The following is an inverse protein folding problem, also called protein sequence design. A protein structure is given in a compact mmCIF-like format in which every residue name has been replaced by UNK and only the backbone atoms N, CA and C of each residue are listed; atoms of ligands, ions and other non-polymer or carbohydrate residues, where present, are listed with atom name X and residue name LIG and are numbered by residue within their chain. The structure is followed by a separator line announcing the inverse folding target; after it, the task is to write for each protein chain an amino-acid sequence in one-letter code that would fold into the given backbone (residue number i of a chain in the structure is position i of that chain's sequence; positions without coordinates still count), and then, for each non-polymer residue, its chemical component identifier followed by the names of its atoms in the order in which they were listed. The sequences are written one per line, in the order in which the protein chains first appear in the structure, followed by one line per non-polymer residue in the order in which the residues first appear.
data_IF_236159560391
#
_entry.id   IF_236159560391
#
_cell.length_a   1.000
_cell.length_b   1.000
_cell.length_c   1.000
_cell.angle_alpha   90.00
_cell.angle_beta   90.00
_cell.angle_gamma   90.00
#
_symmetry.space_group_name_H-M   'P 1'
#
loop_
_entity.id
_entity.type
_entity.pdbx_description
1 polymer ?
#
# COMPACT_ATOMS: atom_id res chain seq x y z
N UNK A 1 -0.16 4.11 26.60
CA UNK A 1 1.33 4.07 27.19
C UNK A 1 1.77 2.64 26.35
N UNK A 2 2.06 2.95 24.97
CA UNK A 2 2.72 1.78 23.84
C UNK A 2 2.97 3.20 23.11
N UNK A 3 2.96 3.94 23.06
CA UNK A 3 3.30 5.06 21.43
C UNK A 3 4.31 5.86 21.67
N UNK A 4 4.77 5.94 23.03
CA UNK A 4 5.52 7.14 22.99
C UNK A 4 7.12 6.48 22.88
N UNK A 5 7.45 5.15 22.93
CA UNK A 5 8.78 4.75 22.27
C UNK A 5 9.20 5.11 20.87
N UNK A 6 8.64 5.64 19.95
CA UNK A 6 8.89 5.89 18.89
C UNK A 6 9.92 7.32 18.41
N UNK A 7 10.62 7.78 19.15
CA UNK A 7 11.28 8.99 18.70
C UNK A 7 12.63 8.29 18.88
N UNK A 8 13.31 7.17 18.78
CA UNK A 8 13.95 6.68 18.54
C UNK A 8 14.40 6.59 16.79
N UNK A 9 15.28 7.04 16.28
CA UNK A 9 15.05 7.26 14.74
C UNK A 9 15.12 5.53 14.19
N UNK A 10 13.91 5.20 13.49
CA UNK A 10 13.40 3.88 13.58
C UNK A 10 14.54 3.44 12.54
N UNK A 11 15.06 2.18 12.82
CA UNK A 11 16.20 1.49 12.06
C UNK A 11 15.77 0.84 10.87
N UNK A 12 14.24 0.87 10.24
CA UNK A 12 13.70 0.54 9.41
C UNK A 12 12.28 1.11 8.96
N UNK A 13 11.46 1.19 7.89
CA UNK A 13 10.72 2.23 7.07
C UNK A 13 9.54 0.92 7.78
N UNK A 14 8.34 1.93 8.65
CA UNK A 14 6.68 1.36 8.89
C UNK A 14 6.84 0.89 7.78
N UNK A 15 6.00 -0.72 7.57
CA UNK A 15 5.52 -1.19 6.44
C UNK A 15 4.30 -2.23 6.93
N UNK A 16 2.75 -1.35 6.72
CA UNK A 16 1.54 -1.62 6.90
C UNK A 16 1.00 -2.70 6.11
N UNK A 17 0.86 -3.80 6.29
CA UNK A 17 -0.35 -4.85 5.00
C UNK A 17 -1.89 -4.66 5.76
N UNK A 18 -2.61 -4.44 5.15
CA UNK A 18 -4.12 -4.13 5.01
C UNK A 18 -4.44 -5.63 4.62
N UNK A 19 -4.89 -6.67 5.25
CA UNK A 19 -5.39 -7.51 4.32
C UNK A 19 -6.59 -8.24 5.03
N UNK A 20 -7.47 -8.71 4.63
CA UNK A 20 -8.80 -9.62 4.26
C UNK A 20 -9.74 -10.04 3.92
N UNK A 21 -11.38 -10.15 4.17
CA UNK A 21 -12.17 -10.71 3.04
C UNK A 21 -12.68 -9.26 2.30
N UNK A 22 -13.57 -9.38 1.40
CA UNK A 22 -14.29 -8.49 0.53
C UNK A 22 -15.35 -8.05 1.65
N UNK A 23 -15.11 -6.72 1.86
CA UNK A 23 -16.30 -5.74 2.81
C UNK A 23 -15.87 -5.72 3.72
N UNK A 24 -14.94 -6.09 4.30
CA UNK A 24 -14.49 -6.24 6.07
C UNK A 24 -14.01 -4.96 6.38
N UNK A 25 -13.82 -3.57 5.29
CA UNK A 25 -13.44 -2.30 5.81
C UNK A 25 -12.15 -2.19 5.42
N UNK A 26 -11.31 -2.87 4.90
CA UNK A 26 -9.81 -2.62 4.63
C UNK A 26 -9.29 -1.47 3.68
N UNK A 27 -10.16 -0.78 2.65
CA UNK A 27 -10.06 0.49 2.40
C UNK A 27 -10.20 1.58 3.32
N UNK A 28 -10.95 1.45 4.00
CA UNK A 28 -11.52 2.61 5.21
C UNK A 28 -10.70 2.30 6.24
N UNK A 29 -10.07 1.32 6.39
CA UNK A 29 -8.66 1.57 7.61
C UNK A 29 -7.50 1.56 7.12
N UNK A 30 -6.90 1.73 5.67
CA UNK A 30 -6.40 1.93 4.97
C UNK A 30 -5.95 3.56 5.00
N UNK A 31 -7.57 4.03 4.79
CA UNK A 31 -7.87 5.30 4.77
C UNK A 31 -7.56 6.16 6.45
N UNK A 32 -8.11 5.78 6.94
CA UNK A 32 -7.36 5.79 8.79
C UNK A 32 -5.99 6.09 8.90
N UNK A 33 -5.26 4.78 8.65
CA UNK A 33 -4.13 4.55 9.14
C UNK A 33 -3.24 5.12 8.08
N UNK A 34 -3.17 6.08 6.99
CA UNK A 34 -2.70 6.97 6.57
C UNK A 34 -2.74 8.16 7.16
N UNK A 35 -4.22 8.44 7.37
CA UNK A 35 -4.42 9.92 8.10
C UNK A 35 -3.57 9.93 9.61
N UNK A 36 -3.49 9.06 10.06
CA UNK A 36 -2.65 8.59 11.25
C UNK A 36 -1.49 8.55 11.34
N UNK A 37 -0.89 8.23 10.25
CA UNK A 37 0.51 8.57 9.93
C UNK A 37 0.77 9.73 9.24
N UNK A 38 -0.10 10.54 8.61
CA UNK A 38 0.35 12.00 8.00
C UNK A 38 0.12 12.86 9.34
N UNK A 39 0.19 12.41 10.42
CA UNK A 39 0.21 13.70 11.50
C UNK A 39 1.76 13.12 12.09
N UNK A 40 2.38 12.28 11.58
CA UNK A 40 3.76 12.08 12.16
C UNK A 40 4.93 12.14 10.84
N UNK A 41 4.49 12.10 9.73
CA UNK A 41 5.41 11.99 8.51
C UNK A 41 5.02 12.67 7.51
N UNK A 42 6.16 13.28 7.03
CA UNK A 42 5.46 14.25 5.73
C UNK A 42 4.77 13.85 4.51
N UNK A 43 5.07 12.34 4.26
CA UNK A 43 4.27 11.69 3.43
C UNK A 43 4.06 10.13 3.62
N UNK A 44 3.51 9.98 3.15
CA UNK A 44 2.94 8.55 2.89
C UNK A 44 3.14 7.96 2.07
N UNK A 45 3.80 6.20 1.67
CA UNK A 45 3.41 6.00 0.35
C UNK A 45 2.38 4.56 0.40
N UNK A 46 1.29 4.67 -0.39
CA UNK A 46 0.50 3.71 -0.80
C UNK A 46 0.23 2.87 -1.87
N UNK A 47 -0.26 1.75 -1.17
CA UNK A 47 0.13 0.65 -2.47
C UNK A 47 -1.00 -0.15 -2.27
N UNK A 48 -1.52 0.40 -4.13
CA UNK A 48 -3.07 -0.35 -4.09
C UNK A 48 -2.84 -1.51 -5.28
N UNK A 49 -3.56 -2.69 -4.48
CA UNK A 49 -3.46 -4.34 -5.06
C UNK A 49 -4.74 -4.98 -5.51
N UNK A 50 -5.75 -3.90 -4.64
CA UNK A 50 -6.98 -4.47 -5.53
C UNK A 50 -7.42 -3.97 -6.72
N UNK A 51 -7.40 -4.69 -7.83
CA UNK A 51 -7.72 -4.05 -9.00
C UNK A 51 -9.36 -4.43 -9.47
N UNK A 52 -10.06 -4.54 -8.46
CA UNK A 52 -11.48 -4.86 -8.28
C UNK A 52 -11.91 -3.20 -8.13
N UNK A 53 -11.73 -2.89 -6.62
CA UNK A 53 -12.09 -1.60 -5.89
C UNK A 53 -10.98 -0.88 -5.86
N UNK A 54 -10.62 0.22 -6.70
CA UNK A 54 -9.11 0.52 -6.39
C UNK A 54 -9.52 1.60 -5.26
N UNK A 55 -8.49 2.73 -4.94
CA UNK A 55 -8.62 3.78 -4.08
C UNK A 55 -7.49 4.50 -5.20
N UNK A 56 -7.90 5.89 -5.18
CA UNK A 56 -7.15 7.27 -6.20
C UNK A 56 -6.94 6.77 -8.11
N UNK A 57 -6.94 5.81 -7.78
CA UNK A 57 -7.00 5.51 -9.91
C UNK A 57 -8.58 4.57 -10.34
N UNK A 58 -8.91 4.42 -11.03
CA UNK A 58 -9.63 3.57 -11.82
C UNK A 58 -9.60 2.26 -11.81
N UNK A 59 -11.10 1.70 -11.44
CA UNK A 59 -10.48 0.19 -11.60
C UNK A 59 -9.67 -0.52 -12.72
N UNK A 60 -8.92 -1.67 -12.10
CA UNK A 60 -7.97 -2.28 -13.39
C UNK A 60 -6.84 -1.95 -13.10
N UNK A 61 -6.38 -0.89 -12.25
CA UNK A 61 -4.87 -0.59 -11.80
C UNK A 61 -4.63 -1.19 -10.69
N UNK A 62 -2.99 -1.74 -10.63
CA UNK A 62 -2.48 -1.68 -9.57
C UNK A 62 -1.11 -0.47 -9.46
N UNK A 63 -1.37 0.45 -8.34
CA UNK A 63 -0.61 1.84 -8.20
C UNK A 63 0.37 1.76 -6.72
N UNK A 64 0.94 2.66 -6.81
CA UNK A 64 1.79 3.45 -6.23
C UNK A 64 1.40 5.18 -5.69
N UNK A 65 1.42 5.33 -4.60
CA UNK A 65 0.97 6.49 -4.57
C UNK A 65 1.95 7.36 -3.57
N UNK A 66 2.28 8.45 -3.17
CA UNK A 66 2.91 9.27 -2.66
C UNK A 66 1.72 9.96 -1.61
N UNK A 67 1.18 9.95 -1.00
CA UNK A 67 0.15 10.83 -0.43
C UNK A 67 0.76 11.86 0.63
N UNK A 68 0.65 13.43 0.63
CA UNK A 68 1.28 14.08 1.82
C UNK A 68 0.05 14.72 2.26
N UNK A 69 -1.50 14.59 1.69
CA UNK A 69 -2.59 15.35 2.40
C UNK A 69 -3.29 14.83 2.68
N UNK A 70 -4.34 14.50 4.34
CA UNK A 70 -5.34 13.56 4.51
C UNK A 70 -6.75 13.26 3.40
N UNK A 71 -6.74 12.09 3.36
CA UNK A 71 -7.25 11.32 2.40
C UNK A 71 -8.74 11.75 2.78
N UNK A 72 -9.87 12.59 2.22
CA UNK A 72 -10.96 12.73 3.24
C UNK A 72 -12.16 12.58 2.20
N UNK A 73 -13.44 11.45 2.83
CA UNK A 73 -14.23 11.38 1.57
C UNK A 73 -14.03 9.90 0.60
N UNK A 74 -14.79 9.56 -0.10
CA UNK A 74 -14.87 8.38 -1.15
C UNK A 74 -13.71 8.04 -2.04
N UNK A 75 -13.48 7.04 -2.49
CA UNK A 75 -12.82 6.61 -3.51
C UNK A 75 -12.64 7.74 -4.71
N UNK A 76 -13.81 8.26 -4.84
CA UNK A 76 -14.24 9.17 -6.30
C UNK A 76 -13.82 10.71 -6.24
N UNK A 77 -13.60 10.89 -5.01
CA UNK A 77 -13.27 12.20 -4.86
C UNK A 77 -11.98 12.73 -4.78
N UNK A 78 -10.93 12.09 -4.89
CA UNK A 78 -9.99 12.41 -4.93
C UNK A 78 -9.21 11.43 -6.21
N UNK A 79 -9.21 11.20 -7.14
CA UNK A 79 -8.43 10.47 -7.53
C UNK A 79 -8.31 11.52 -9.08
N UNK A 80 -7.62 12.27 -8.42
CA UNK A 80 -6.86 14.04 -8.92
C UNK A 80 -5.43 13.23 -9.00
N UNK A 81 -4.97 12.41 -7.86
CA UNK A 81 -3.56 12.12 -7.52
C UNK A 81 -3.26 11.44 -8.41
N UNK A 82 -2.27 11.71 -9.35
CA UNK A 82 -0.77 10.97 -10.16
C UNK A 82 -0.62 10.07 -9.32
N UNK A 83 -0.55 9.13 -9.87
CA UNK A 83 0.17 7.64 -9.12
C UNK A 83 1.58 8.06 -9.43
N UNK A 84 2.53 7.63 -8.47
CA UNK A 84 4.26 7.34 -8.70
C UNK A 84 4.48 6.62 -9.85
N UNK A 85 3.84 5.50 -9.51
CA UNK A 85 3.70 4.18 -11.03
C UNK A 85 2.81 3.51 -10.33
N UNK A 86 2.10 2.65 -11.89
CA UNK A 86 0.84 2.06 -12.06
C UNK A 86 1.39 1.38 -13.26
N UNK A 87 0.46 0.20 -12.81
CA UNK A 87 0.63 -0.96 -14.26
C UNK A 87 -0.97 -0.98 -14.31
N UNK A 88 -1.75 -1.06 -15.37
CA UNK A 88 -3.06 -1.52 -16.09
C UNK A 88 -3.10 -2.82 -15.98
N UNK A 89 -3.95 -3.49 -15.53
CA UNK A 89 -4.11 -4.93 -15.19
C UNK A 89 -4.64 -5.41 -16.65
N UNK A 90 -5.87 -5.17 -16.87
CA UNK A 90 -6.46 -5.39 -17.49
C UNK A 90 -7.60 -5.69 -17.32
N UNK A 91 -7.63 -6.03 -16.27
CA UNK A 91 -9.25 -6.86 -15.55
C UNK A 91 -9.72 -6.49 -14.32
N UNK A 92 -10.68 -6.93 -13.57
CA UNK A 92 -11.09 -6.61 -12.37
C UNK A 92 -10.73 -7.75 -10.94
N UNK A 93 -9.89 -8.84 -11.69
CA UNK A 93 -9.95 -10.14 -10.77
C UNK A 93 -8.71 -10.13 -11.12
N UNK A 94 -7.67 -10.54 -10.23
CA UNK A 94 -5.92 -10.78 -10.11
C UNK A 94 -6.18 -12.12 -11.17
N UNK A 95 -7.57 -13.29 -10.96
CA UNK A 95 -6.93 -14.70 -11.55
C UNK A 95 -7.11 -14.92 -12.81
N UNK A 96 -7.21 -13.47 -13.71
CA UNK A 96 -7.09 -13.64 -15.07
C UNK A 96 -5.66 -13.87 -15.33
N UNK A 97 -4.67 -13.42 -14.92
CA UNK A 97 -3.55 -13.77 -14.95
C UNK A 97 -2.70 -13.19 -13.37
N UNK A 98 -2.63 -14.28 -12.85
CA UNK A 98 -2.16 -14.26 -11.39
C UNK A 98 -0.52 -14.18 -11.36
N UNK A 99 0.27 -14.41 -12.33
CA UNK A 99 1.88 -14.58 -12.35
C UNK A 99 1.94 -12.72 -13.13
N UNK A 100 1.17 -11.83 -13.66
CA UNK A 100 1.48 -10.65 -14.04
C UNK A 100 1.15 -10.00 -12.94
N UNK A 101 -0.19 -10.38 -12.33
CA UNK A 101 -0.47 -9.71 -10.66
C UNK A 101 0.51 -9.62 -10.47
N UNK A 102 1.34 -10.37 -9.65
CA UNK A 102 2.45 -10.57 -8.79
C UNK A 102 3.93 -9.88 -9.57
N UNK A 103 3.89 -9.77 -10.57
CA UNK A 103 4.87 -9.12 -11.22
C UNK A 103 4.71 -7.58 -10.89
N UNK A 104 3.96 -7.23 -11.33
CA UNK A 104 3.55 -6.01 -10.97
C UNK A 104 3.63 -5.14 -9.95
N UNK A 105 2.72 -5.99 -8.69
CA UNK A 105 3.02 -5.79 -7.39
C UNK A 105 4.69 -5.99 -6.74
N UNK A 106 5.46 -6.83 -7.30
CA UNK A 106 6.88 -6.55 -7.07
C UNK A 106 7.71 -5.54 -7.69
N UNK A 107 7.37 -5.32 -8.75
CA UNK A 107 7.97 -4.03 -9.45
C UNK A 107 7.76 -2.62 -8.50
N UNK A 108 6.54 -2.34 -7.98
CA UNK A 108 5.74 -1.13 -7.47
C UNK A 108 6.71 -1.23 -5.73
N UNK A 109 6.52 -2.69 -5.25
CA UNK A 109 7.99 -2.61 -4.17
C UNK A 109 8.93 -2.48 -4.33
N UNK A 110 9.61 -3.15 -5.43
CA UNK A 110 11.16 -2.55 -5.72
C UNK A 110 11.12 -1.37 -5.79
N UNK A 111 10.31 -0.42 -6.63
CA UNK A 111 10.34 1.09 -6.81
C UNK A 111 10.15 1.84 -5.34
N UNK A 112 9.59 1.29 -4.57
CA UNK A 112 9.26 1.60 -3.46
C UNK A 112 10.85 1.74 -3.19
N UNK A 113 10.98 0.28 -2.02
CA UNK A 113 12.13 0.40 -1.84
C UNK A 113 13.82 1.01 -2.58
N UNK A 114 13.44 1.38 -4.11
CA UNK A 114 14.40 2.45 -4.68
C UNK A 114 14.40 3.60 -3.73
N UNK A 115 13.08 4.41 -4.00
CA UNK A 115 12.95 5.86 -3.39
C UNK A 115 13.34 6.05 -1.87
N UNK A 116 13.32 4.53 -1.08
CA UNK A 116 13.86 4.60 0.51
C UNK A 116 15.24 4.79 0.51
N UNK A 117 15.87 4.21 -0.46
CA UNK A 117 17.51 4.35 -0.52
C UNK A 117 17.87 6.07 -0.73
N UNK A 118 17.07 6.19 -1.95
CA UNK A 118 17.11 7.73 -2.21
C UNK A 118 17.30 9.06 -1.43
N UNK A 119 16.05 9.15 -0.70
CA UNK A 119 15.79 9.50 0.28
C UNK A 119 16.86 9.65 1.70
N UNK A 120 17.51 8.28 1.94
CA UNK A 120 18.48 8.21 2.71
C UNK A 120 20.02 8.99 2.43
N UNK A 121 19.96 8.84 1.11
CA UNK A 121 21.55 9.46 0.69
C UNK A 121 21.57 10.85 0.82
N UNK A 122 20.55 11.45 0.26
CA UNK A 122 19.59 12.70 0.06
C UNK A 122 19.93 13.43 1.87
N UNK A 123 20.20 13.26 2.59
CA UNK A 123 20.25 13.98 4.03
C UNK A 123 19.10 14.10 4.28
N UNK A 124 17.92 13.59 4.08
CA UNK A 124 16.31 13.29 4.50
C UNK A 124 16.21 12.36 4.94
N UNK A 125 16.46 12.38 6.61
CA UNK A 125 16.52 11.85 7.47
C UNK A 125 14.76 10.79 7.86
N UNK A 126 14.07 10.96 7.21
CA UNK A 126 12.89 10.60 7.49
C UNK A 126 12.53 9.49 6.26
N UNK A 127 12.60 7.66 7.22
CA UNK A 127 11.85 7.43 6.30
C UNK A 127 10.33 7.40 5.51
N UNK A 128 9.64 7.27 4.34
CA UNK A 128 8.27 7.42 4.05
C UNK A 128 7.72 5.72 4.18
N UNK A 129 6.65 5.77 5.77
CA UNK A 129 5.83 4.72 5.82
C UNK A 129 5.45 4.03 4.25
N UNK A 130 4.91 2.72 3.98
CA UNK A 130 3.92 2.11 3.68
C UNK A 130 2.93 1.60 4.18
N UNK A 131 1.67 2.09 3.15
CA UNK A 131 0.32 1.14 3.76
C UNK A 131 0.10 0.28 2.27
N UNK A 132 0.01 -0.57 2.46
CA UNK A 132 -0.43 -1.51 1.40
C UNK A 132 -2.22 -1.99 1.73
N UNK A 133 -3.18 -1.65 0.56
CA UNK A 133 -3.99 -2.33 0.73
C UNK A 133 -4.23 -3.88 -0.64
N UNK A 134 -4.88 -4.86 -0.29
CA UNK A 134 -4.56 -5.87 -0.43
C UNK A 134 -6.31 -6.10 -0.85
N UNK A 135 -6.20 -7.35 -1.89
CA UNK A 135 -7.37 -7.68 -2.61
C UNK A 135 -8.36 -8.43 -1.83
N UNK A 136 -9.37 -8.51 -1.73
CA UNK A 136 -10.45 -9.46 -0.83
C UNK A 136 -10.22 -10.66 -0.92
N UNK A 137 -9.58 -11.68 -1.99
CA UNK A 137 -9.72 -13.03 -2.42
C UNK A 137 -8.66 -13.52 -0.78
N UNK A 138 -9.35 -14.39 0.00
CA UNK A 138 -8.41 -14.72 1.50
C UNK A 138 -8.35 -16.56 1.30
N UNK A 139 -8.93 -17.06 0.10
CA UNK A 139 -8.83 -18.79 -0.05
C UNK A 139 -8.94 -19.06 -1.55
N UNK A 140 -8.02 -20.28 -1.30
CA UNK A 140 -7.24 -20.81 -2.95
C UNK A 140 -6.28 -20.12 -3.12
N UNK A 141 -6.78 -19.51 -5.05
CA UNK A 141 -5.50 -19.11 -5.58
C UNK A 141 -5.19 -17.96 -4.84
N UNK A 142 -5.98 -17.21 -4.37
CA UNK A 142 -6.14 -15.57 -3.81
C UNK A 142 -5.32 -15.77 -2.59
N UNK A 143 -5.61 -16.85 -1.41
CA UNK A 143 -4.27 -16.98 -0.36
C UNK A 143 -3.12 -17.28 -0.79
N UNK A 144 -2.47 -17.87 -1.82
CA UNK A 144 -1.59 -18.16 -2.47
C UNK A 144 -0.79 -16.26 -2.91
N UNK A 145 -1.70 -15.80 -3.48
CA UNK A 145 -1.05 -14.65 -4.18
C UNK A 145 -1.15 -13.42 -2.79
N UNK A 146 -1.91 -13.90 -1.59
CA UNK A 146 -1.48 -13.17 -0.41
C UNK A 146 -0.32 -13.45 0.00
N UNK A 147 -0.21 -14.70 0.55
CA UNK A 147 1.20 -15.03 0.95
C UNK A 147 2.25 -14.68 0.03
N UNK A 148 2.60 -14.88 -1.11
CA UNK A 148 3.32 -14.52 -2.27
C UNK A 148 3.78 -12.79 -1.83
N UNK A 149 2.68 -11.52 -1.72
CA UNK A 149 2.74 -10.28 -1.56
C UNK A 149 3.36 -10.23 -0.08
N UNK A 150 3.35 -10.49 0.78
CA UNK A 150 3.20 -10.82 2.25
C UNK A 150 4.96 -11.30 2.19
N UNK A 151 5.23 -11.85 1.49
CA UNK A 151 6.66 -12.44 1.68
C UNK A 151 7.53 -11.72 0.54
N UNK A 152 6.83 -10.60 -0.57
CA UNK A 152 7.93 -9.50 -1.39
C UNK A 152 7.73 -8.74 -0.50
N UNK A 153 6.69 -8.10 0.53
CA UNK A 153 6.86 -6.71 1.13
C UNK A 153 7.89 -6.84 2.53
N UNK A 154 7.40 -8.21 3.08
CA UNK A 154 8.55 -8.00 4.40
C UNK A 154 7.43 -6.87 5.08
N UNK A 155 6.36 -7.19 5.61
CA UNK A 155 5.73 -5.99 6.53
C UNK A 155 6.22 -6.12 8.15
N UNK A 156 6.03 -4.73 8.27
CA UNK A 156 6.37 -4.62 10.08
C UNK A 156 5.10 -5.22 10.90
N UNK A 157 4.08 -4.81 10.16
CA UNK A 157 2.70 -4.57 10.72
C UNK A 157 1.66 -5.65 9.74
N UNK A 158 0.99 -6.84 10.06
CA UNK A 158 -0.10 -7.40 9.19
C UNK A 158 -1.24 -6.88 10.37
N UNK A 159 -2.44 -6.27 9.44
CA UNK A 159 -4.09 -5.86 10.02
C UNK A 159 -5.21 -6.88 9.37
N UNK A 160 -5.26 -7.92 9.66
CA UNK A 160 -6.29 -9.25 9.47
C UNK A 160 -7.53 -8.51 10.03
N UNK A 161 -8.39 -8.54 8.86
CA UNK A 161 -10.15 -8.02 9.01
C UNK A 161 -10.95 -9.29 8.24
#
# INVERSE_FOLDING_TARGET
MAIDRATQQAASPLVGVVCGAKDMGKSSYSRYLINRLLAKYNRVAYLETDVGQSEFTPSGLLSLHYISNPILGPPYTHQQLEPERSFYFGSNSPRSNPDYYLACINELVDHWRHDQKQVRDEQQREWIPLVVNTQGWVSGVGYDLLISQIQKIEPTDVFAM
#
